data_IF_115511564216
#
_entry.id   IF_115511564216
#
_cell.length_a   1.000
_cell.length_b   1.000
_cell.length_c   1.000
_cell.angle_alpha   90.00
_cell.angle_beta   90.00
_cell.angle_gamma   90.00
#
_symmetry.space_group_name_H-M   'P 1'
#
loop_
_entity.id
_entity.type
_entity.pdbx_description
1 polymer ?
#
# COMPACT_ATOMS: atom_id res chain seq x y z
N UNK A 1 -2.76 21.21 10.02
CA UNK A 1 -3.08 20.31 10.97
C UNK A 1 -2.92 18.27 10.21
N UNK A 2 -1.54 18.15 10.52
CA UNK A 2 -1.21 16.54 9.79
C UNK A 2 -1.84 15.85 10.11
N UNK A 3 -2.66 15.29 9.16
CA UNK A 3 -3.97 14.49 8.70
C UNK A 3 -3.41 12.96 9.50
N UNK A 4 -2.35 12.55 10.43
CA UNK A 4 -1.51 11.41 10.51
C UNK A 4 -2.60 10.16 10.74
N UNK A 5 -3.65 10.30 11.05
CA UNK A 5 -4.94 9.12 10.92
C UNK A 5 -5.44 9.43 9.94
N UNK A 6 -5.15 9.82 8.54
CA UNK A 6 -6.01 9.13 7.61
C UNK A 6 -6.91 10.27 7.14
N UNK A 7 -7.98 11.18 8.48
CA UNK A 7 -8.83 12.15 8.23
C UNK A 7 -8.85 12.98 7.82
N UNK A 8 -10.13 13.21 7.27
CA UNK A 8 -10.53 14.25 6.22
C UNK A 8 -9.61 14.37 4.80
N UNK A 9 -9.37 13.23 4.64
CA UNK A 9 -7.98 12.78 3.44
C UNK A 9 -8.63 11.94 2.93
N UNK A 10 -9.80 11.64 1.54
CA UNK A 10 -9.83 10.50 0.63
C UNK A 10 -9.41 10.59 -0.60
N UNK A 11 -9.03 8.67 -0.51
CA UNK A 11 -8.41 8.13 -1.63
C UNK A 11 -8.57 7.19 -2.11
N UNK A 12 -8.48 6.71 -3.49
CA UNK A 12 -9.18 5.76 -4.33
C UNK A 12 -8.68 4.92 -3.66
N UNK A 13 -9.11 3.44 -4.25
CA UNK A 13 -8.31 2.29 -4.03
C UNK A 13 -7.30 1.84 -4.38
N UNK A 14 -7.55 2.26 -5.68
CA UNK A 14 -6.20 2.36 -7.39
C UNK A 14 -5.20 3.09 -6.51
N UNK A 15 -5.27 4.28 -5.75
CA UNK A 15 -4.77 4.73 -4.90
C UNK A 15 -3.89 4.09 -4.11
N UNK A 16 -4.68 4.10 -2.93
CA UNK A 16 -3.58 3.62 -1.91
C UNK A 16 -2.87 1.95 -2.19
N UNK A 17 -4.26 0.86 -3.16
CA UNK A 17 -3.02 -0.34 -3.67
C UNK A 17 -1.49 0.26 -4.39
N UNK A 18 -1.59 1.47 -5.25
CA UNK A 18 -0.52 2.10 -6.05
C UNK A 18 0.57 2.43 -4.85
N UNK A 19 0.20 2.89 -4.19
CA UNK A 19 1.38 3.48 -2.80
C UNK A 19 2.15 2.05 -2.13
N UNK A 20 1.29 1.13 -2.06
CA UNK A 20 1.60 -0.05 -1.21
C UNK A 20 2.52 -0.66 -2.23
N UNK A 21 2.34 -1.10 -3.41
CA UNK A 21 3.11 -1.53 -4.60
C UNK A 21 4.47 -0.34 -4.97
N UNK A 22 4.09 0.86 -4.73
CA UNK A 22 5.10 1.76 -4.98
C UNK A 22 6.84 1.32 -3.42
N UNK A 23 5.74 0.93 -2.50
CA UNK A 23 6.19 0.72 -1.10
C UNK A 23 7.28 -0.77 -1.49
N UNK A 24 6.30 -1.63 -1.66
CA UNK A 24 6.79 -3.18 -2.39
C UNK A 24 8.56 -3.38 -2.92
N UNK A 25 7.99 -2.22 -4.07
CA UNK A 25 9.00 -2.61 -5.33
C UNK A 25 9.93 -1.19 -5.17
N UNK A 26 10.39 -1.03 -3.93
CA UNK A 26 11.61 0.28 -3.51
C UNK A 26 11.56 1.64 -4.03
N UNK A 27 10.15 1.86 -3.98
CA UNK A 27 9.69 3.08 -3.97
C UNK A 27 9.45 3.86 -5.71
N UNK A 28 9.03 2.24 -6.55
CA UNK A 28 9.23 2.83 -7.91
C UNK A 28 7.33 2.98 -7.74
N UNK A 29 7.17 4.49 -8.29
CA UNK A 29 5.54 4.45 -8.74
C UNK A 29 5.36 4.10 -10.12
N UNK A 30 4.25 3.35 -10.21
CA UNK A 30 4.59 2.98 -12.27
C UNK A 30 3.70 4.18 -12.58
N UNK A 31 3.37 3.89 -13.68
CA UNK A 31 2.61 4.27 -14.60
C UNK A 31 1.24 2.98 -14.61
N UNK A 32 0.36 3.92 -14.07
CA UNK A 32 -1.06 3.27 -14.25
C UNK A 32 -2.03 2.62 -15.39
N UNK A 33 -2.04 0.99 -15.65
CA UNK A 33 -1.99 0.38 -16.81
C UNK A 33 -3.14 -0.58 -16.87
N UNK A 34 -4.56 -0.41 -17.05
CA UNK A 34 -5.76 -1.34 -17.50
C UNK A 34 -5.76 -1.43 -18.89
N UNK A 35 -5.55 -2.75 -19.05
CA UNK A 35 -5.67 -3.05 -20.73
C UNK A 35 -7.09 -2.96 -21.13
N UNK A 36 -7.58 -2.28 -22.32
CA UNK A 36 -9.45 -1.85 -22.58
C UNK A 36 -9.82 -2.79 -23.94
N UNK A 37 -9.15 -4.23 -24.16
CA UNK A 37 -8.78 -4.92 -25.56
C UNK A 37 -8.67 -6.32 -25.35
N UNK A 38 -9.73 -6.90 -25.96
CA UNK A 38 -9.22 -8.55 -26.23
C UNK A 38 -8.46 -8.43 -27.57
N UNK A 39 -7.57 -9.32 -27.29
CA UNK A 39 -6.36 -10.02 -26.45
C UNK A 39 -5.85 -8.83 -25.84
N UNK A 40 -5.77 -8.54 -24.33
CA UNK A 40 -4.56 -7.41 -23.98
C UNK A 40 -3.53 -7.41 -24.08
N UNK A 41 -3.25 -6.22 -24.42
CA UNK A 41 -1.88 -5.49 -24.62
C UNK A 41 -1.06 -6.24 -23.16
N UNK A 42 0.21 -6.63 -23.88
CA UNK A 42 1.00 -6.54 -22.43
C UNK A 42 1.82 -5.65 -21.91
N UNK A 43 1.87 -5.60 -20.69
CA UNK A 43 1.95 -4.65 -19.84
C UNK A 43 3.05 -4.23 -19.74
N UNK A 44 3.54 -2.60 -20.14
CA UNK A 44 4.82 -2.24 -20.00
C UNK A 44 5.15 -1.43 -19.03
N UNK A 45 5.79 -1.48 -18.13
CA UNK A 45 6.10 -0.82 -16.70
C UNK A 45 6.75 0.14 -17.27
N UNK A 46 5.98 1.41 -16.88
CA UNK A 46 6.67 2.83 -16.89
C UNK A 46 6.73 3.62 -15.69
N UNK A 47 7.94 4.23 -14.70
CA UNK A 47 8.29 4.30 -13.83
C UNK A 47 8.53 5.89 -14.04
N UNK A 48 6.96 6.68 -13.37
CA UNK A 48 6.11 7.61 -13.31
C UNK A 48 7.44 8.53 -12.34
N UNK A 49 7.72 8.11 -11.42
CA UNK A 49 8.29 8.88 -10.19
C UNK A 49 9.09 7.86 -9.16
N UNK A 50 10.03 8.20 -8.91
CA UNK A 50 10.94 7.58 -7.25
C UNK A 50 10.26 8.27 -5.90
N UNK A 51 9.63 7.54 -5.33
CA UNK A 51 9.03 7.47 -4.12
C UNK A 51 10.52 7.19 -2.88
N UNK A 52 11.03 8.70 -2.40
CA UNK A 52 12.41 8.36 -1.68
C UNK A 52 11.75 7.58 -0.47
N UNK A 53 12.27 6.37 -0.44
CA UNK A 53 12.30 5.06 0.78
C UNK A 53 13.75 5.15 1.45
N UNK A 54 13.83 6.25 3.15
CA UNK A 54 14.85 5.62 3.76
C UNK A 54 14.92 4.37 4.52
N UNK A 55 16.06 3.72 3.39
CA UNK A 55 16.29 2.09 3.82
C UNK A 55 15.87 1.40 5.52
N UNK A 56 16.72 2.33 6.33
CA UNK A 56 17.04 2.46 7.48
C UNK A 56 15.27 2.68 7.92
N UNK A 57 14.46 3.48 7.46
CA UNK A 57 13.09 3.71 8.33
C UNK A 57 11.74 2.45 7.25
N UNK A 58 12.59 1.30 6.62
CA UNK A 58 11.91 0.68 5.59
C UNK A 58 12.13 -0.89 6.58
N UNK A 59 13.66 -1.21 6.94
CA UNK A 59 13.92 -1.98 8.13
C UNK A 59 13.08 -1.90 9.50
N UNK A 60 12.51 -0.76 10.06
CA UNK A 60 12.29 -0.30 10.95
C UNK A 60 10.63 -0.74 11.07
N UNK A 61 10.06 -0.38 9.58
CA UNK A 61 8.98 0.23 9.40
C UNK A 61 8.34 -1.48 9.22
N UNK A 62 8.63 -2.48 8.48
CA UNK A 62 8.34 -3.96 7.82
C UNK A 62 8.58 -4.39 9.28
N UNK A 63 9.06 -4.51 9.62
CA UNK A 63 8.55 -5.53 11.22
C UNK A 63 7.49 -5.16 11.74
N UNK A 64 6.96 -4.00 12.32
CA UNK A 64 5.54 -3.51 12.79
C UNK A 64 4.11 -3.52 11.53
N UNK A 65 4.42 -3.68 10.35
CA UNK A 65 3.41 -4.08 9.84
C UNK A 65 3.01 -5.33 9.72
N UNK A 66 4.33 -6.49 9.61
CA UNK A 66 4.02 -7.91 10.39
C UNK A 66 4.01 -8.39 11.41
N UNK A 67 4.09 -7.60 12.55
CA UNK A 67 3.86 -7.64 14.00
C UNK A 67 2.06 -7.28 13.95
N UNK A 68 1.56 -6.15 12.70
CA UNK A 68 0.22 -5.99 12.82
C UNK A 68 -0.39 -7.18 12.24
N UNK A 69 -0.13 -7.72 11.57
CA UNK A 69 -0.71 -8.87 10.75
C UNK A 69 -0.25 -10.30 11.81
N UNK A 70 0.90 -10.78 11.85
CA UNK A 70 1.24 -11.69 13.15
C UNK A 70 0.07 -11.62 14.51
N UNK A 71 0.04 -10.26 15.11
CA UNK A 71 -0.57 -9.99 16.78
C UNK A 71 -0.98 -8.92 16.75
N UNK A 72 -1.35 -8.34 15.75
CA UNK A 72 -2.13 -6.75 15.88
C UNK A 72 -3.52 -6.80 15.41
N UNK A 73 -3.63 -5.67 15.12
CA UNK A 73 -5.22 -5.36 14.21
C UNK A 73 -6.12 -6.20 13.17
N UNK A 74 -4.65 -6.51 12.20
CA UNK A 74 -4.55 -7.51 11.09
C UNK A 74 -4.69 -8.62 10.99
N UNK A 75 -4.75 -9.22 12.38
CA UNK A 75 -4.69 -10.80 12.64
C UNK A 75 -5.63 -11.58 11.60
N UNK A 76 -7.04 -10.92 10.83
CA UNK A 76 -7.76 -12.27 9.70
C UNK A 76 -6.83 -12.22 8.79
N UNK A 77 -5.97 -11.49 8.33
CA UNK A 77 -4.70 -11.54 7.13
C UNK A 77 -3.47 -12.55 7.18
N UNK A 78 -3.83 -13.18 8.18
CA UNK A 78 -2.66 -13.49 8.91
C UNK A 78 -2.46 -15.26 7.67
N UNK A 79 -1.57 -15.72 7.35
CA UNK A 79 -1.33 -16.93 6.49
C UNK A 79 0.00 -17.60 7.13
N UNK A 80 -0.03 -19.01 7.46
CA UNK A 80 0.99 -19.95 8.30
C UNK A 80 2.18 -20.22 7.00
N UNK A 81 1.53 -19.93 5.57
CA UNK A 81 2.01 -20.14 4.82
C UNK A 81 3.04 -19.18 3.92
N UNK A 82 3.00 -17.82 4.42
CA UNK A 82 3.62 -16.50 4.14
C UNK A 82 4.45 -15.30 4.68
N UNK A 83 4.76 -14.58 4.69
CA UNK A 83 4.96 -13.50 5.18
C UNK A 83 4.20 -12.24 4.91
N UNK A 84 3.09 -11.81 5.68
CA UNK A 84 2.20 -10.42 5.14
C UNK A 84 2.54 -9.28 6.04
N UNK A 85 2.91 -8.60 5.07
CA UNK A 85 2.99 -6.71 6.12
C UNK A 85 2.32 -6.39 5.81
N UNK A 86 1.03 -5.85 6.46
CA UNK A 86 -0.27 -5.23 6.34
C UNK A 86 -0.23 -4.38 7.89
N UNK A 87 -1.40 -3.76 7.28
CA UNK A 87 -1.45 -2.78 8.32
C UNK A 87 -3.41 -2.82 7.71
N UNK A 88 -4.01 -2.08 9.42
CA UNK A 88 -5.63 -1.78 8.90
C UNK A 88 -6.06 -0.28 9.14
N UNK A 89 -7.00 -0.23 8.26
CA UNK A 89 -7.46 1.32 8.06
C UNK A 89 -9.08 1.20 8.94
N UNK A 90 -9.15 2.18 9.41
CA UNK A 90 -10.42 2.05 10.27
C UNK A 90 -10.89 3.77 10.45
N UNK A 91 -11.47 4.62 9.50
CA UNK A 91 -12.16 5.57 9.01
C UNK A 91 -13.43 5.62 9.92
N UNK A 92 -14.02 7.15 10.50
CA UNK A 92 -15.35 7.36 11.03
C UNK A 92 -15.73 8.18 9.87
N UNK A 93 -16.62 7.78 9.34
CA UNK A 93 -17.75 9.03 8.64
C UNK A 93 -18.32 9.70 9.74
N UNK A 94 -18.08 11.03 10.05
CA UNK A 94 -18.76 11.93 10.83
C UNK A 94 -19.79 12.34 9.44
N UNK A 95 -21.28 11.81 10.09
CA UNK A 95 -22.34 11.82 8.87
C UNK A 95 -22.45 13.62 8.47
N UNK A 96 -22.48 13.79 7.39
CA UNK A 96 -22.97 14.97 7.16
C UNK A 96 -24.43 15.17 7.52
#
# INVERSE_FOLDING_TARGET
>A
HMSSHGDDFKVTAVQLATLVSAMANGGKLLARFVARTAPPVRFNPRVRRLVKIDPNVWRYMVPGMVGSVNYGSGRRAFDPFETIAGKTGTCKEDGA
#
